data_IF_560460455672
#
_entry.id   IF_560460455672
#
_cell.length_a   1.000
_cell.length_b   1.000
_cell.length_c   1.000
_cell.angle_alpha   90.00
_cell.angle_beta   90.00
_cell.angle_gamma   90.00
#
_symmetry.space_group_name_H-M   'P 1'
#
loop_
_entity.id
_entity.type
_entity.pdbx_description
1 polymer ?
2 non-polymer ?
3 water ?
#
# COMPACT_ATOMS: atom_id res chain seq x y z
N UNK A 5 -8.71 16.80 -19.31
CA UNK A 5 -7.54 16.43 -18.46
C UNK A 5 -7.61 14.97 -18.00
N UNK A 6 -6.82 14.09 -18.64
CA UNK A 6 -6.77 12.65 -18.31
C UNK A 6 -6.20 12.34 -16.93
N UNK A 7 -6.72 11.28 -16.31
CA UNK A 7 -6.30 10.83 -14.99
C UNK A 7 -4.94 10.13 -15.11
N UNK A 8 -3.93 10.67 -14.44
CA UNK A 8 -2.58 10.11 -14.50
C UNK A 8 -2.20 9.26 -13.30
N UNK A 9 -1.75 8.04 -13.60
CA UNK A 9 -1.33 7.10 -12.55
C UNK A 9 0.15 6.74 -12.71
N UNK A 10 0.92 7.01 -11.68
CA UNK A 10 2.34 6.66 -11.70
C UNK A 10 2.50 5.34 -10.95
N UNK A 11 3.16 4.38 -11.56
CA UNK A 11 3.38 3.08 -10.93
C UNK A 11 4.87 2.74 -10.90
N UNK A 12 5.49 2.93 -9.74
CA UNK A 12 6.91 2.63 -9.59
C UNK A 12 7.13 1.34 -8.84
N UNK A 13 8.40 0.96 -8.72
CA UNK A 13 8.77 -0.26 -8.02
C UNK A 13 10.14 -0.71 -8.48
N UNK A 14 10.72 -1.67 -7.76
CA UNK A 14 12.02 -2.17 -8.15
C UNK A 14 11.83 -3.04 -9.38
N UNK A 15 12.94 -3.37 -10.05
CA UNK A 15 12.85 -4.23 -11.23
C UNK A 15 12.24 -5.57 -10.78
N UNK A 16 11.36 -6.12 -11.63
CA UNK A 16 10.69 -7.40 -11.36
C UNK A 16 9.88 -7.41 -10.05
N UNK A 17 9.41 -6.23 -9.64
CA UNK A 17 8.61 -6.11 -8.43
C UNK A 17 7.17 -6.51 -8.70
N UNK A 18 6.78 -6.47 -9.97
CA UNK A 18 5.41 -6.77 -10.35
C UNK A 18 4.73 -5.53 -10.91
N UNK A 19 5.44 -4.41 -10.90
CA UNK A 19 4.93 -3.12 -11.41
C UNK A 19 4.50 -3.24 -12.87
N UNK A 20 5.29 -3.97 -13.66
CA UNK A 20 4.99 -4.14 -15.09
C UNK A 20 3.71 -4.95 -15.27
N UNK A 21 3.63 -6.07 -14.58
CA UNK A 21 2.45 -6.95 -14.67
C UNK A 21 1.21 -6.22 -14.15
N UNK A 22 1.37 -5.42 -13.10
CA UNK A 22 0.25 -4.67 -12.55
C UNK A 22 -0.24 -3.66 -13.57
N UNK A 23 0.69 -2.85 -14.09
CA UNK A 23 0.37 -1.83 -15.08
C UNK A 23 -0.31 -2.42 -16.31
N UNK A 24 0.18 -3.55 -16.79
CA UNK A 24 -0.39 -4.21 -17.96
C UNK A 24 -1.77 -4.78 -17.66
N UNK A 25 -1.96 -5.31 -16.45
CA UNK A 25 -3.25 -5.86 -16.06
C UNK A 25 -4.27 -4.72 -16.00
N UNK A 26 -3.83 -3.56 -15.53
CA UNK A 26 -4.69 -2.38 -15.46
C UNK A 26 -5.04 -1.93 -16.87
N UNK A 27 -4.06 -1.98 -17.76
CA UNK A 27 -4.24 -1.60 -19.15
C UNK A 27 -5.24 -2.52 -19.85
N UNK A 28 -5.10 -3.83 -19.62
CA UNK A 28 -6.00 -4.83 -20.22
C UNK A 28 -7.42 -4.70 -19.70
N UNK A 29 -7.56 -4.42 -18.41
CA UNK A 29 -8.85 -4.26 -17.76
C UNK A 29 -9.59 -3.03 -18.29
N UNK A 30 -8.88 -1.91 -18.34
CA UNK A 30 -9.44 -0.64 -18.82
C UNK A 30 -9.50 -0.54 -20.34
N UNK A 31 -8.79 -1.45 -21.02
CA UNK A 31 -8.77 -1.47 -22.47
C UNK A 31 -8.42 -0.16 -23.15
N UNK A 32 -9.26 0.21 -24.11
CA UNK A 32 -9.08 1.43 -24.91
C UNK A 32 -9.06 2.73 -24.10
N UNK A 33 -9.49 2.68 -22.84
CA UNK A 33 -9.52 3.87 -21.99
C UNK A 33 -8.18 4.21 -21.35
N UNK A 34 -7.11 3.52 -21.74
CA UNK A 34 -5.80 3.77 -21.15
C UNK A 34 -4.61 3.84 -22.12
N UNK A 35 -3.72 4.78 -21.84
CA UNK A 35 -2.49 4.97 -22.61
C UNK A 35 -1.38 4.64 -21.62
N UNK A 36 -0.58 3.64 -21.93
CA UNK A 36 0.50 3.21 -21.07
C UNK A 36 1.89 3.51 -21.63
N UNK A 37 2.69 4.22 -20.84
CA UNK A 37 4.06 4.56 -21.23
C UNK A 37 5.06 3.93 -20.27
N UNK A 38 5.68 2.81 -20.68
CA UNK A 38 6.66 2.14 -19.83
C UNK A 38 7.98 2.91 -19.96
N UNK A 39 8.43 3.51 -18.87
CA UNK A 39 9.66 4.28 -18.88
C UNK A 39 10.91 3.45 -19.24
N UNK A 40 10.83 2.13 -19.11
CA UNK A 40 11.95 1.25 -19.41
C UNK A 40 12.30 1.21 -20.90
N UNK A 41 11.42 1.77 -21.72
CA UNK A 41 11.66 1.82 -23.15
C UNK A 41 12.28 3.15 -23.53
N UNK A 42 12.36 4.04 -22.54
CA UNK A 42 12.92 5.37 -22.77
C UNK A 42 14.38 5.56 -22.38
N UNK A 43 15.18 4.51 -22.48
CA UNK A 43 16.61 4.64 -22.20
C UNK A 43 17.19 5.51 -23.31
N UNK A 44 18.23 6.27 -22.98
CA UNK A 44 18.85 7.15 -23.96
C UNK A 44 19.37 6.35 -25.15
N UNK A 45 19.32 6.94 -26.34
CA UNK A 45 19.84 6.28 -27.54
C UNK A 45 21.37 6.42 -27.52
N UNK A 46 22.05 5.31 -27.20
CA UNK A 46 23.50 5.32 -27.16
C UNK A 46 24.01 4.42 -28.29
N UNK A 47 23.22 4.32 -29.35
CA UNK A 47 23.57 3.49 -30.49
C UNK A 47 24.89 3.83 -31.17
N UNK A 48 25.35 5.07 -30.98
CA UNK A 48 26.59 5.54 -31.58
C UNK A 48 27.83 5.00 -30.85
N UNK A 49 27.63 4.49 -29.64
CA UNK A 49 28.73 3.94 -28.84
C UNK A 49 29.03 2.48 -29.14
N UNK A 50 30.28 2.05 -28.94
CA UNK A 50 30.64 0.66 -29.19
C UNK A 50 29.91 -0.25 -28.20
N UNK A 51 29.64 -1.48 -28.63
CA UNK A 51 28.92 -2.45 -27.80
C UNK A 51 29.50 -2.59 -26.40
N UNK A 52 30.82 -2.76 -26.30
CA UNK A 52 31.48 -2.93 -25.02
C UNK A 52 31.17 -1.81 -24.03
N UNK A 53 31.10 -0.58 -24.54
CA UNK A 53 30.79 0.55 -23.68
C UNK A 53 29.32 0.48 -23.23
N UNK A 54 28.44 0.12 -24.15
CA UNK A 54 27.02 0.00 -23.85
C UNK A 54 26.75 -1.07 -22.79
N UNK A 55 27.56 -2.13 -22.81
CA UNK A 55 27.40 -3.22 -21.85
C UNK A 55 27.79 -2.80 -20.42
N UNK A 56 28.61 -1.74 -20.31
CA UNK A 56 29.06 -1.26 -19.01
C UNK A 56 28.19 -0.17 -18.39
N UNK A 57 27.42 0.53 -19.22
CA UNK A 57 26.55 1.61 -18.76
C UNK A 57 25.66 1.17 -17.59
N UNK A 58 25.46 2.06 -16.64
CA UNK A 58 24.62 1.77 -15.49
C UNK A 58 23.18 2.12 -15.88
N UNK A 59 22.39 1.11 -16.19
CA UNK A 59 21.00 1.31 -16.60
C UNK A 59 19.99 1.48 -15.47
N UNK A 60 20.49 1.67 -14.26
CA UNK A 60 19.63 1.87 -13.12
C UNK A 60 19.81 3.25 -12.50
N UNK A 61 20.68 4.05 -13.11
CA UNK A 61 20.94 5.41 -12.64
C UNK A 61 20.03 6.33 -13.45
N UNK A 62 19.44 7.36 -12.80
CA UNK A 62 18.55 8.31 -13.49
C UNK A 62 19.12 8.87 -14.80
N UNK A 63 20.44 9.07 -14.86
CA UNK A 63 21.11 9.61 -16.04
C UNK A 63 21.02 8.72 -17.28
N UNK A 64 20.70 7.44 -17.09
CA UNK A 64 20.59 6.50 -18.20
C UNK A 64 19.29 6.70 -18.98
N UNK A 65 18.34 7.40 -18.38
CA UNK A 65 17.04 7.64 -18.99
C UNK A 65 16.88 8.92 -19.80
N UNK A 66 16.11 8.83 -20.88
CA UNK A 66 15.82 9.98 -21.73
C UNK A 66 14.56 10.63 -21.13
N UNK A 67 14.75 11.28 -19.99
CA UNK A 67 13.64 11.94 -19.29
C UNK A 67 12.96 12.99 -20.16
N UNK A 68 13.75 13.76 -20.92
CA UNK A 68 13.21 14.80 -21.79
C UNK A 68 12.16 14.22 -22.74
N UNK A 69 12.50 13.12 -23.39
CA UNK A 69 11.57 12.48 -24.32
C UNK A 69 10.36 11.90 -23.59
N UNK A 70 10.59 11.29 -22.43
CA UNK A 70 9.50 10.71 -21.65
C UNK A 70 8.53 11.79 -21.20
N UNK A 71 9.07 12.88 -20.65
CA UNK A 71 8.25 14.00 -20.20
C UNK A 71 7.44 14.58 -21.36
N UNK A 72 8.12 14.81 -22.47
CA UNK A 72 7.51 15.36 -23.69
C UNK A 72 6.32 14.51 -24.11
N UNK A 73 6.52 13.19 -24.13
CA UNK A 73 5.45 12.27 -24.51
C UNK A 73 4.30 12.26 -23.51
N UNK A 74 4.61 12.32 -22.22
CA UNK A 74 3.57 12.33 -21.21
C UNK A 74 2.68 13.56 -21.40
N UNK A 75 3.33 14.71 -21.60
CA UNK A 75 2.63 15.98 -21.82
C UNK A 75 1.76 15.95 -23.08
N UNK A 76 2.26 15.33 -24.14
CA UNK A 76 1.51 15.22 -25.39
C UNK A 76 0.25 14.40 -25.15
N UNK A 77 0.39 13.29 -24.43
CA UNK A 77 -0.75 12.44 -24.12
C UNK A 77 -1.75 13.21 -23.24
N UNK A 78 -1.23 14.08 -22.37
CA UNK A 78 -2.08 14.88 -21.50
C UNK A 78 -2.84 15.96 -22.29
N UNK A 79 -2.31 16.33 -23.46
CA UNK A 79 -2.95 17.33 -24.31
C UNK A 79 -3.78 16.66 -25.42
N UNK A 80 -4.00 15.36 -25.29
CA UNK A 80 -4.78 14.63 -26.27
C UNK A 80 -4.08 14.37 -27.60
N UNK A 81 -2.76 14.29 -27.58
CA UNK A 81 -1.99 14.04 -28.80
C UNK A 81 -1.32 12.67 -28.76
N UNK A 82 -1.20 12.00 -29.92
CA UNK A 82 -0.58 10.68 -30.03
C UNK A 82 0.95 10.81 -29.96
N UNK A 83 1.63 9.74 -29.58
CA UNK A 83 3.10 9.79 -29.51
C UNK A 83 3.72 8.57 -30.17
N UNK A 84 4.97 8.74 -30.62
CA UNK A 84 5.71 7.67 -31.26
C UNK A 84 6.68 7.14 -30.21
N UNK A 85 6.21 6.18 -29.42
CA UNK A 85 7.00 5.60 -28.35
C UNK A 85 8.17 4.74 -28.80
N UNK A 86 9.37 5.02 -28.29
CA UNK A 86 10.55 4.25 -28.66
C UNK A 86 10.47 2.84 -28.07
N UNK A 87 11.12 1.89 -28.74
CA UNK A 87 11.16 0.51 -28.29
C UNK A 87 12.62 0.15 -28.05
N UNK A 88 12.96 -0.16 -26.80
CA UNK A 88 14.33 -0.51 -26.46
C UNK A 88 14.56 -2.00 -26.59
N UNK A 89 15.63 -2.36 -27.31
CA UNK A 89 15.99 -3.77 -27.52
C UNK A 89 16.99 -4.18 -26.44
N UNK A 90 16.52 -4.95 -25.47
CA UNK A 90 17.37 -5.39 -24.37
C UNK A 90 18.44 -6.42 -24.73
N UNK A 91 18.25 -7.11 -25.86
CA UNK A 91 19.24 -8.09 -26.30
C UNK A 91 20.41 -7.38 -26.98
N UNK A 92 20.09 -6.40 -27.82
CA UNK A 92 21.10 -5.65 -28.56
C UNK A 92 21.64 -4.42 -27.84
N UNK A 93 21.01 -4.06 -26.72
CA UNK A 93 21.42 -2.89 -25.94
C UNK A 93 21.33 -1.61 -26.78
N UNK A 94 20.20 -1.42 -27.45
CA UNK A 94 20.00 -0.22 -28.25
C UNK A 94 18.54 0.09 -28.49
N UNK A 95 18.26 1.34 -28.86
CA UNK A 95 16.89 1.77 -29.16
C UNK A 95 16.60 1.37 -30.59
N UNK A 96 15.44 0.77 -30.81
CA UNK A 96 15.04 0.35 -32.14
C UNK A 96 14.77 1.56 -33.03
N UNK A 97 15.08 1.45 -34.34
CA UNK A 97 14.86 2.55 -35.28
C UNK A 97 13.36 2.72 -35.58
N UNK A 98 12.57 1.71 -35.20
CA UNK A 98 11.13 1.71 -35.40
C UNK A 98 10.41 1.98 -34.09
N UNK A 99 9.41 2.88 -34.13
CA UNK A 99 8.64 3.22 -32.94
C UNK A 99 7.19 2.77 -33.06
N UNK A 100 6.57 2.47 -31.93
CA UNK A 100 5.17 2.05 -31.90
C UNK A 100 4.32 3.22 -31.43
N UNK A 101 3.17 3.44 -32.09
CA UNK A 101 2.27 4.54 -31.72
C UNK A 101 1.44 4.28 -30.47
N UNK A 102 1.24 5.32 -29.69
CA UNK A 102 0.45 5.25 -28.47
C UNK A 102 -0.59 6.36 -28.57
N UNK A 103 -1.86 5.97 -28.64
CA UNK A 103 -2.95 6.92 -28.75
C UNK A 103 -3.41 7.50 -27.42
N UNK A 104 -3.94 8.73 -27.44
CA UNK A 104 -4.43 9.42 -26.25
C UNK A 104 -5.56 8.65 -25.59
N UNK A 105 -5.73 8.84 -24.29
CA UNK A 105 -6.77 8.15 -23.54
C UNK A 105 -7.14 8.96 -22.30
N UNK A 106 -8.33 8.69 -21.74
CA UNK A 106 -8.79 9.42 -20.55
C UNK A 106 -7.98 9.03 -19.30
N UNK A 107 -7.21 7.95 -19.40
CA UNK A 107 -6.36 7.47 -18.30
C UNK A 107 -4.95 7.20 -18.83
N UNK A 108 -3.96 7.86 -18.23
CA UNK A 108 -2.57 7.68 -18.63
C UNK A 108 -1.78 7.00 -17.50
N UNK A 109 -1.05 5.95 -17.84
CA UNK A 109 -0.25 5.24 -16.85
C UNK A 109 1.24 5.35 -17.17
N UNK A 110 1.97 5.94 -16.23
CA UNK A 110 3.42 6.10 -16.37
C UNK A 110 4.03 5.07 -15.42
N UNK A 111 4.72 4.08 -15.98
CA UNK A 111 5.31 3.00 -15.19
C UNK A 111 6.80 2.74 -15.43
N UNK A 112 7.52 2.47 -14.35
CA UNK A 112 8.94 2.19 -14.45
C UNK A 112 9.61 2.25 -13.08
N UNK A 113 10.87 1.84 -13.02
CA UNK A 113 11.59 1.85 -11.76
C UNK A 113 11.79 3.24 -11.16
N UNK A 114 11.96 4.25 -12.01
CA UNK A 114 12.20 5.60 -11.54
C UNK A 114 11.18 6.66 -11.93
N UNK A 115 9.92 6.28 -12.13
CA UNK A 115 8.91 7.26 -12.51
C UNK A 115 8.54 8.24 -11.39
N UNK A 116 8.90 7.89 -10.16
CA UNK A 116 8.61 8.75 -9.01
C UNK A 116 9.85 9.53 -8.55
N UNK A 117 10.94 9.42 -9.31
CA UNK A 117 12.17 10.12 -8.97
C UNK A 117 12.17 11.62 -9.34
N UNK A 118 11.77 11.97 -10.58
CA UNK A 118 11.76 13.38 -10.97
C UNK A 118 10.50 14.12 -10.54
N UNK A 119 10.68 15.33 -10.01
CA UNK A 119 9.58 16.17 -9.55
C UNK A 119 8.64 16.46 -10.75
N UNK A 120 9.23 16.68 -11.93
CA UNK A 120 8.49 16.97 -13.15
C UNK A 120 7.48 15.88 -13.51
N UNK A 121 7.80 14.63 -13.17
CA UNK A 121 6.88 13.51 -13.45
C UNK A 121 5.84 13.38 -12.34
N UNK A 122 6.28 13.54 -11.09
CA UNK A 122 5.36 13.45 -9.96
C UNK A 122 4.25 14.50 -10.03
N UNK A 123 4.62 15.71 -10.46
CA UNK A 123 3.66 16.81 -10.57
C UNK A 123 2.53 16.52 -11.55
N UNK A 124 2.77 15.61 -12.49
CA UNK A 124 1.76 15.22 -13.48
C UNK A 124 0.82 14.14 -12.97
N UNK A 125 1.21 13.48 -11.89
CA UNK A 125 0.44 12.37 -11.34
C UNK A 125 -0.68 12.69 -10.35
N UNK A 126 -1.84 12.08 -10.58
CA UNK A 126 -3.01 12.23 -9.70
C UNK A 126 -2.91 11.17 -8.61
N UNK A 127 -2.38 10.00 -8.99
CA UNK A 127 -2.22 8.87 -8.07
C UNK A 127 -0.82 8.27 -8.22
N UNK A 128 -0.12 8.11 -7.09
CA UNK A 128 1.21 7.54 -7.10
C UNK A 128 1.23 6.18 -6.42
N UNK A 129 1.65 5.16 -7.17
CA UNK A 129 1.70 3.79 -6.67
C UNK A 129 3.12 3.22 -6.66
N UNK A 130 3.46 2.53 -5.58
CA UNK A 130 4.75 1.87 -5.48
C UNK A 130 4.47 0.39 -5.25
N UNK A 131 4.94 -0.45 -6.16
CA UNK A 131 4.76 -1.89 -6.07
C UNK A 131 5.94 -2.43 -5.28
N UNK A 132 5.64 -2.96 -4.10
CA UNK A 132 6.69 -3.46 -3.24
C UNK A 132 6.82 -4.98 -3.21
N UNK A 133 8.08 -5.42 -3.14
CA UNK A 133 8.42 -6.83 -3.09
C UNK A 133 9.84 -6.90 -2.58
N UNK A 134 10.14 -7.91 -1.78
CA UNK A 134 11.47 -8.08 -1.22
C UNK A 134 12.50 -8.26 -2.33
N UNK A 135 13.73 -7.81 -2.08
CA UNK A 135 14.79 -7.89 -3.06
C UNK A 135 15.12 -9.31 -3.51
N UNK A 136 15.08 -10.27 -2.59
CA UNK A 136 15.39 -11.65 -2.97
C UNK A 136 14.37 -12.23 -3.95
N UNK A 137 13.10 -11.94 -3.72
CA UNK A 137 12.04 -12.43 -4.60
C UNK A 137 12.11 -11.71 -5.96
N UNK A 138 12.50 -10.44 -5.95
CA UNK A 138 12.61 -9.69 -7.20
C UNK A 138 13.80 -10.21 -7.99
N UNK A 139 14.93 -10.45 -7.32
CA UNK A 139 16.11 -10.97 -8.01
C UNK A 139 15.77 -12.27 -8.72
N UNK A 140 14.99 -13.12 -8.06
CA UNK A 140 14.59 -14.39 -8.65
C UNK A 140 13.91 -14.17 -9.98
N UNK A 141 12.86 -13.34 -9.99
CA UNK A 141 12.13 -13.04 -11.23
C UNK A 141 13.00 -12.30 -12.25
N UNK A 142 13.87 -11.42 -11.76
CA UNK A 142 14.78 -10.67 -12.62
C UNK A 142 15.71 -11.66 -13.35
N UNK A 143 16.27 -12.60 -12.59
CA UNK A 143 17.16 -13.61 -13.16
C UNK A 143 16.46 -14.42 -14.26
N UNK A 144 15.26 -14.92 -13.98
CA UNK A 144 14.50 -15.69 -14.95
C UNK A 144 14.19 -14.92 -16.24
N UNK A 145 13.67 -13.72 -16.11
CA UNK A 145 13.31 -12.92 -17.29
C UNK A 145 14.53 -12.52 -18.11
N UNK A 146 15.64 -12.22 -17.43
CA UNK A 146 16.86 -11.84 -18.13
C UNK A 146 17.40 -12.98 -18.97
N UNK A 147 17.43 -14.18 -18.38
CA UNK A 147 17.92 -15.37 -19.08
C UNK A 147 16.98 -15.81 -20.20
N UNK A 148 15.69 -15.80 -19.93
CA UNK A 148 14.72 -16.24 -20.93
C UNK A 148 14.31 -15.22 -21.99
N UNK A 149 14.43 -13.93 -21.69
CA UNK A 149 14.00 -12.89 -22.63
C UNK A 149 15.04 -11.89 -23.11
N UNK A 150 16.09 -11.65 -22.33
CA UNK A 150 17.08 -10.66 -22.70
C UNK A 150 18.48 -11.18 -23.01
N UNK A 151 18.57 -12.47 -23.32
CA UNK A 151 19.83 -13.10 -23.67
C UNK A 151 20.98 -12.96 -22.70
N UNK A 152 20.68 -12.96 -21.40
CA UNK A 152 21.72 -12.82 -20.38
C UNK A 152 22.07 -14.18 -19.77
N UNK A 153 23.25 -14.25 -19.17
CA UNK A 153 23.71 -15.46 -18.50
C UNK A 153 23.50 -15.24 -17.01
N UNK A 154 23.55 -16.31 -16.23
CA UNK A 154 23.40 -16.20 -14.77
C UNK A 154 24.52 -15.31 -14.22
N UNK A 155 25.74 -15.59 -14.68
CA UNK A 155 26.93 -14.87 -14.26
C UNK A 155 26.81 -13.37 -14.54
N UNK A 156 26.28 -13.03 -15.71
CA UNK A 156 26.11 -11.64 -16.08
C UNK A 156 25.03 -10.96 -15.27
N UNK A 157 23.92 -11.66 -15.01
CA UNK A 157 22.83 -11.10 -14.22
C UNK A 157 23.34 -10.81 -12.81
N UNK A 158 24.13 -11.73 -12.27
CA UNK A 158 24.68 -11.55 -10.93
C UNK A 158 25.63 -10.36 -10.85
N UNK A 159 26.57 -10.28 -11.80
CA UNK A 159 27.53 -9.19 -11.85
C UNK A 159 26.83 -7.83 -11.95
N UNK A 160 25.90 -7.71 -12.88
CA UNK A 160 25.15 -6.46 -13.06
C UNK A 160 24.30 -6.11 -11.82
N UNK A 161 23.62 -7.12 -11.26
CA UNK A 161 22.78 -6.90 -10.09
C UNK A 161 23.56 -6.34 -8.89
N UNK A 162 24.61 -7.04 -8.51
CA UNK A 162 25.44 -6.65 -7.37
C UNK A 162 26.21 -5.34 -7.58
N UNK A 163 26.66 -5.10 -8.80
CA UNK A 163 27.44 -3.89 -9.07
C UNK A 163 26.63 -2.64 -9.47
N UNK A 164 25.41 -2.85 -9.96
CA UNK A 164 24.58 -1.72 -10.41
C UNK A 164 23.12 -1.70 -9.95
N UNK A 165 22.35 -2.73 -10.32
CA UNK A 165 20.94 -2.78 -9.98
C UNK A 165 20.65 -2.58 -8.48
N UNK A 166 21.23 -3.42 -7.64
CA UNK A 166 21.04 -3.32 -6.19
C UNK A 166 21.44 -1.97 -5.59
N UNK A 167 22.68 -1.50 -5.84
CA UNK A 167 23.12 -0.21 -5.30
C UNK A 167 22.19 0.93 -5.72
N UNK A 168 21.87 0.99 -7.01
CA UNK A 168 20.99 2.02 -7.56
C UNK A 168 19.55 1.89 -7.04
N UNK A 169 19.11 0.67 -6.76
CA UNK A 169 17.77 0.48 -6.25
C UNK A 169 17.68 1.11 -4.86
N UNK A 170 18.68 0.84 -4.03
CA UNK A 170 18.72 1.35 -2.66
C UNK A 170 18.92 2.87 -2.62
N UNK A 171 19.73 3.39 -3.53
CA UNK A 171 20.02 4.81 -3.56
C UNK A 171 18.96 5.66 -4.25
N UNK A 172 18.41 5.16 -5.37
CA UNK A 172 17.42 5.91 -6.13
C UNK A 172 15.98 5.41 -6.15
N UNK A 173 15.77 4.12 -6.35
CA UNK A 173 14.41 3.58 -6.43
C UNK A 173 13.65 3.52 -5.10
N UNK A 174 14.17 2.74 -4.16
CA UNK A 174 13.54 2.54 -2.86
C UNK A 174 13.09 3.82 -2.15
N UNK A 175 13.94 4.86 -2.11
CA UNK A 175 13.53 6.10 -1.43
C UNK A 175 12.28 6.74 -2.02
N UNK A 176 12.02 6.53 -3.31
CA UNK A 176 10.83 7.14 -3.93
C UNK A 176 9.53 6.58 -3.37
N UNK A 177 9.61 5.47 -2.63
CA UNK A 177 8.41 4.88 -2.04
C UNK A 177 7.78 5.87 -1.06
N UNK A 178 8.60 6.84 -0.63
CA UNK A 178 8.15 7.88 0.30
C UNK A 178 7.15 8.83 -0.37
N UNK A 179 7.12 8.83 -1.69
CA UNK A 179 6.20 9.68 -2.46
C UNK A 179 4.91 8.96 -2.79
N UNK A 180 4.90 7.63 -2.68
CA UNK A 180 3.72 6.86 -3.00
C UNK A 180 2.50 7.17 -2.14
N UNK A 181 1.33 7.17 -2.76
CA UNK A 181 0.08 7.41 -2.06
C UNK A 181 -0.39 6.06 -1.54
N UNK A 182 -0.13 5.02 -2.34
CA UNK A 182 -0.51 3.66 -2.00
C UNK A 182 0.60 2.70 -2.39
N UNK A 183 0.83 1.70 -1.53
CA UNK A 183 1.85 0.70 -1.77
C UNK A 183 1.14 -0.63 -2.08
N UNK A 184 1.47 -1.22 -3.21
CA UNK A 184 0.84 -2.48 -3.61
C UNK A 184 1.75 -3.69 -3.53
N UNK A 185 1.43 -4.65 -2.64
CA UNK A 185 2.21 -5.87 -2.49
C UNK A 185 1.74 -6.90 -3.54
N UNK A 186 2.52 -7.96 -3.76
CA UNK A 186 2.17 -9.01 -4.72
C UNK A 186 1.59 -8.43 -6.01
N UNK A 187 2.33 -7.50 -6.60
CA UNK A 187 1.89 -6.83 -7.82
C UNK A 187 1.50 -7.68 -9.00
N UNK A 188 2.06 -8.88 -9.09
CA UNK A 188 1.75 -9.77 -10.19
C UNK A 188 0.55 -10.67 -9.95
N UNK A 189 -0.08 -10.53 -8.78
CA UNK A 189 -1.24 -11.35 -8.42
C UNK A 189 -1.98 -10.75 -7.24
N UNK A 190 -2.63 -9.61 -7.46
CA UNK A 190 -3.39 -8.94 -6.42
C UNK A 190 -4.70 -8.44 -7.03
N UNK A 191 -5.69 -9.34 -7.15
CA UNK A 191 -7.02 -9.06 -7.72
C UNK A 191 -7.72 -7.88 -7.06
N UNK A 192 -7.65 -7.80 -5.73
CA UNK A 192 -8.29 -6.71 -5.00
C UNK A 192 -7.69 -5.36 -5.32
N UNK A 193 -6.36 -5.26 -5.31
CA UNK A 193 -5.71 -3.98 -5.61
C UNK A 193 -5.97 -3.60 -7.07
N UNK A 194 -5.88 -4.58 -7.97
CA UNK A 194 -6.13 -4.33 -9.39
C UNK A 194 -7.53 -3.75 -9.61
N UNK A 195 -8.54 -4.43 -9.07
CA UNK A 195 -9.93 -4.00 -9.20
C UNK A 195 -10.11 -2.60 -8.60
N UNK A 196 -9.46 -2.35 -7.46
CA UNK A 196 -9.57 -1.05 -6.80
C UNK A 196 -8.94 0.07 -7.62
N UNK A 197 -7.77 -0.19 -8.20
CA UNK A 197 -7.08 0.80 -9.02
C UNK A 197 -7.89 1.07 -10.30
N UNK A 198 -8.48 0.00 -10.84
CA UNK A 198 -9.28 0.12 -12.06
C UNK A 198 -10.50 1.00 -11.81
N UNK A 199 -11.11 0.83 -10.63
CA UNK A 199 -12.28 1.61 -10.24
C UNK A 199 -11.91 3.08 -10.06
N UNK A 200 -10.80 3.33 -9.38
CA UNK A 200 -10.33 4.70 -9.15
C UNK A 200 -9.97 5.40 -10.45
N UNK A 201 -9.50 4.64 -11.44
CA UNK A 201 -9.14 5.21 -12.74
C UNK A 201 -10.40 5.72 -13.45
N UNK A 202 -11.52 5.06 -13.20
CA UNK A 202 -12.81 5.42 -13.78
C UNK A 202 -13.55 6.45 -12.93
N UNK A 203 -12.85 7.02 -11.95
CA UNK A 203 -13.43 8.03 -11.06
C UNK A 203 -13.62 9.35 -11.79
N UNK A 204 -12.57 9.80 -12.48
CA UNK A 204 -12.63 11.06 -13.22
C UNK A 204 -13.61 10.94 -14.40
N UNK A 205 -13.72 9.72 -14.95
CA UNK A 205 -14.64 9.48 -16.06
C UNK A 205 -16.04 9.77 -15.54
N UNK A 206 -16.36 9.17 -14.40
CA UNK A 206 -17.66 9.37 -13.75
C UNK A 206 -17.75 10.81 -13.26
N UNK A 207 -16.60 11.48 -13.23
CA UNK A 207 -16.46 12.88 -12.81
C UNK A 207 -16.65 13.14 -11.32
N UNK B 4 -27.94 -7.22 2.35
CA UNK B 4 -27.26 -7.50 1.05
C UNK B 4 -25.74 -7.55 1.21
N UNK B 5 -25.29 -8.13 2.33
CA UNK B 5 -23.86 -8.26 2.63
C UNK B 5 -23.12 -6.93 2.71
N UNK B 6 -22.78 -6.50 3.93
CA UNK B 6 -22.07 -5.24 4.13
C UNK B 6 -20.61 -5.33 3.64
N UNK B 7 -20.05 -4.17 3.29
CA UNK B 7 -18.67 -4.11 2.81
C UNK B 7 -17.77 -4.08 4.05
N UNK B 8 -16.94 -5.10 4.23
CA UNK B 8 -16.07 -5.19 5.40
C UNK B 8 -14.61 -4.84 5.13
N UNK B 9 -14.13 -3.80 5.82
CA UNK B 9 -12.75 -3.35 5.67
C UNK B 9 -11.95 -3.56 6.96
N UNK B 10 -10.84 -4.28 6.85
CA UNK B 10 -9.99 -4.51 8.00
C UNK B 10 -8.82 -3.56 7.88
N UNK B 11 -8.54 -2.81 8.95
CA UNK B 11 -7.42 -1.88 8.92
C UNK B 11 -6.48 -2.20 10.09
N UNK B 12 -5.31 -2.72 9.76
CA UNK B 12 -4.32 -3.05 10.78
C UNK B 12 -3.06 -2.22 10.58
N UNK B 13 -2.15 -2.35 11.54
CA UNK B 13 -0.89 -1.63 11.48
C UNK B 13 -0.30 -1.65 12.87
N UNK B 14 0.95 -1.20 12.99
CA UNK B 14 1.58 -1.16 14.29
C UNK B 14 0.91 -0.09 15.13
N UNK B 15 1.19 -0.09 16.43
CA UNK B 15 0.61 0.92 17.30
C UNK B 15 1.13 2.28 16.85
N UNK B 16 0.24 3.27 16.87
CA UNK B 16 0.59 4.65 16.47
C UNK B 16 1.06 4.73 15.01
N UNK B 17 0.61 3.77 14.20
CA UNK B 17 0.97 3.72 12.78
C UNK B 17 0.15 4.73 11.97
N UNK B 18 -1.05 5.04 12.48
CA UNK B 18 -1.94 5.97 11.80
C UNK B 18 -3.19 5.22 11.38
N UNK B 19 -3.27 3.94 11.75
CA UNK B 19 -4.41 3.09 11.44
C UNK B 19 -5.68 3.63 12.08
N UNK B 20 -5.56 4.18 13.28
CA UNK B 20 -6.70 4.75 14.00
C UNK B 20 -7.18 6.02 13.31
N UNK B 21 -6.23 6.90 12.99
CA UNK B 21 -6.54 8.15 12.32
C UNK B 21 -7.20 7.89 10.96
N UNK B 22 -6.65 6.96 10.20
CA UNK B 22 -7.18 6.61 8.88
C UNK B 22 -8.58 6.02 9.01
N UNK B 23 -8.74 5.07 9.91
CA UNK B 23 -10.05 4.43 10.11
C UNK B 23 -11.13 5.45 10.53
N UNK B 24 -10.77 6.34 11.44
CA UNK B 24 -11.71 7.37 11.89
C UNK B 24 -12.03 8.37 10.76
N UNK B 25 -11.03 8.73 9.97
CA UNK B 25 -11.24 9.66 8.87
C UNK B 25 -12.16 9.03 7.81
N UNK B 26 -11.98 7.73 7.59
CA UNK B 26 -12.79 6.99 6.62
C UNK B 26 -14.22 6.89 7.14
N UNK B 27 -14.35 6.68 8.46
CA UNK B 27 -15.66 6.58 9.10
C UNK B 27 -16.40 7.91 8.95
N UNK B 28 -15.72 9.02 9.22
CA UNK B 28 -16.32 10.34 9.11
C UNK B 28 -16.71 10.71 7.67
N UNK B 29 -15.93 10.23 6.70
CA UNK B 29 -16.19 10.50 5.29
C UNK B 29 -17.47 9.81 4.79
N UNK B 30 -17.75 8.64 5.36
CA UNK B 30 -18.94 7.88 4.99
C UNK B 30 -20.13 8.19 5.89
N UNK B 31 -19.87 8.97 6.94
CA UNK B 31 -20.92 9.38 7.86
C UNK B 31 -21.68 8.28 8.59
N UNK B 32 -22.99 8.26 8.39
CA UNK B 32 -23.88 7.30 9.02
C UNK B 32 -23.90 5.89 8.41
N UNK B 33 -23.30 5.75 7.23
CA UNK B 33 -23.28 4.46 6.54
C UNK B 33 -22.12 3.56 6.96
N UNK B 34 -21.48 3.89 8.08
CA UNK B 34 -20.34 3.10 8.55
C UNK B 34 -20.35 2.83 10.05
N UNK B 35 -19.85 1.65 10.42
CA UNK B 35 -19.74 1.23 11.80
C UNK B 35 -18.26 0.87 12.03
N UNK B 36 -17.64 1.55 12.99
CA UNK B 36 -16.23 1.34 13.30
C UNK B 36 -16.05 0.58 14.62
N UNK B 37 -15.39 -0.57 14.53
CA UNK B 37 -15.14 -1.41 15.71
C UNK B 37 -13.64 -1.52 15.99
N UNK B 38 -13.13 -0.70 16.93
CA UNK B 38 -11.71 -0.71 17.31
C UNK B 38 -11.43 -1.90 18.21
N UNK B 39 -10.68 -2.86 17.70
CA UNK B 39 -10.38 -4.07 18.45
C UNK B 39 -9.57 -3.84 19.72
N UNK B 40 -8.83 -2.74 19.76
CA UNK B 40 -8.01 -2.46 20.92
C UNK B 40 -8.74 -1.94 22.15
N UNK B 41 -10.06 -2.04 22.09
CA UNK B 41 -10.95 -1.70 23.20
C UNK B 41 -11.51 -3.04 23.68
N UNK B 42 -11.13 -4.11 22.99
CA UNK B 42 -11.61 -5.45 23.32
C UNK B 42 -10.66 -6.35 24.10
N UNK B 43 -9.81 -5.75 24.92
CA UNK B 43 -8.90 -6.56 25.73
C UNK B 43 -9.78 -7.31 26.72
N UNK B 44 -9.31 -8.47 27.17
CA UNK B 44 -10.05 -9.27 28.12
C UNK B 44 -10.30 -8.49 29.41
N UNK B 45 -11.45 -8.73 30.03
CA UNK B 45 -11.79 -8.05 31.28
C UNK B 45 -11.11 -8.78 32.42
N UNK B 46 -10.02 -8.21 32.91
CA UNK B 46 -9.26 -8.79 34.02
C UNK B 46 -9.49 -7.95 35.26
N UNK B 47 -10.64 -7.26 35.30
CA UNK B 47 -10.99 -6.40 36.42
C UNK B 47 -11.03 -7.07 37.78
N UNK B 48 -11.04 -8.41 37.81
CA UNK B 48 -11.09 -9.16 39.05
C UNK B 48 -9.68 -9.39 39.61
N UNK B 49 -8.67 -9.13 38.79
CA UNK B 49 -7.28 -9.30 39.20
C UNK B 49 -6.75 -7.97 39.72
N UNK B 50 -5.82 -8.00 40.69
CA UNK B 50 -5.30 -6.75 41.22
C UNK B 50 -4.37 -6.04 40.23
N UNK B 51 -4.29 -4.71 40.38
CA UNK B 51 -3.45 -3.87 39.55
C UNK B 51 -2.07 -4.45 39.24
N UNK B 52 -1.39 -4.99 40.26
CA UNK B 52 -0.06 -5.56 40.06
C UNK B 52 -0.02 -6.55 38.91
N UNK B 53 -1.04 -7.40 38.84
CA UNK B 53 -1.14 -8.40 37.79
C UNK B 53 -1.45 -7.79 36.44
N UNK B 54 -2.44 -6.89 36.41
CA UNK B 54 -2.83 -6.22 35.17
C UNK B 54 -1.68 -5.44 34.54
N UNK B 55 -0.76 -4.96 35.37
CA UNK B 55 0.41 -4.20 34.88
C UNK B 55 1.42 -5.11 34.20
N UNK B 56 1.40 -6.39 34.58
CA UNK B 56 2.32 -7.37 34.04
C UNK B 56 1.87 -7.99 32.71
N UNK B 57 0.60 -7.85 32.40
CA UNK B 57 0.05 -8.42 31.17
C UNK B 57 0.69 -7.81 29.91
N UNK B 58 0.91 -8.66 28.91
CA UNK B 58 1.49 -8.22 27.64
C UNK B 58 0.30 -7.90 26.75
N UNK B 59 0.00 -6.61 26.62
CA UNK B 59 -1.13 -6.14 25.83
C UNK B 59 -0.90 -6.11 24.32
N UNK B 60 0.19 -6.71 23.87
CA UNK B 60 0.49 -6.77 22.44
C UNK B 60 0.52 -8.21 21.95
N UNK B 61 0.23 -9.14 22.86
CA UNK B 61 0.17 -10.57 22.54
C UNK B 61 -1.30 -10.90 22.30
N UNK B 62 -1.60 -11.70 21.26
CA UNK B 62 -2.95 -12.14 20.87
C UNK B 62 -3.81 -12.65 22.04
N UNK B 63 -3.17 -13.32 23.01
CA UNK B 63 -3.89 -13.84 24.17
C UNK B 63 -4.51 -12.78 25.07
N UNK B 64 -4.07 -11.54 24.93
CA UNK B 64 -4.60 -10.46 25.75
C UNK B 64 -5.95 -9.96 25.26
N UNK B 65 -6.32 -10.36 24.04
CA UNK B 65 -7.57 -9.92 23.43
C UNK B 65 -8.77 -10.83 23.62
N UNK B 66 -9.94 -10.21 23.75
CA UNK B 66 -11.21 -10.94 23.90
C UNK B 66 -11.71 -11.13 22.47
N UNK B 67 -11.10 -12.06 21.74
CA UNK B 67 -11.49 -12.34 20.36
C UNK B 67 -12.91 -12.88 20.27
N UNK B 68 -13.33 -13.64 21.28
CA UNK B 68 -14.68 -14.21 21.30
C UNK B 68 -15.70 -13.09 21.25
N UNK B 69 -15.52 -12.08 22.10
CA UNK B 69 -16.42 -10.95 22.13
C UNK B 69 -16.35 -10.16 20.82
N UNK B 70 -15.14 -9.91 20.34
CA UNK B 70 -14.95 -9.16 19.10
C UNK B 70 -15.66 -9.83 17.91
N UNK B 71 -15.39 -11.11 17.70
CA UNK B 71 -16.02 -11.87 16.62
C UNK B 71 -17.54 -11.82 16.73
N UNK B 72 -18.02 -11.99 17.96
CA UNK B 72 -19.45 -11.97 18.26
C UNK B 72 -20.05 -10.63 17.82
N UNK B 73 -19.41 -9.53 18.20
CA UNK B 73 -19.87 -8.21 17.84
C UNK B 73 -19.82 -7.96 16.33
N UNK B 74 -18.74 -8.41 15.69
CA UNK B 74 -18.59 -8.23 14.25
C UNK B 74 -19.73 -8.95 13.53
N UNK B 75 -19.93 -10.22 13.88
CA UNK B 75 -20.97 -11.06 13.28
C UNK B 75 -22.37 -10.48 13.52
N UNK B 76 -22.61 -9.95 14.72
CA UNK B 76 -23.90 -9.36 15.06
C UNK B 76 -24.18 -8.17 14.14
N UNK B 77 -23.15 -7.33 13.94
CA UNK B 77 -23.29 -6.16 13.07
C UNK B 77 -23.55 -6.61 11.65
N UNK B 78 -22.87 -7.68 11.23
CA UNK B 78 -23.03 -8.22 9.88
C UNK B 78 -24.44 -8.77 9.68
N UNK B 79 -25.09 -9.13 10.79
CA UNK B 79 -26.45 -9.66 10.75
C UNK B 79 -27.50 -8.57 10.98
N UNK B 80 -27.06 -7.32 10.97
CA UNK B 80 -27.98 -6.21 11.18
C UNK B 80 -28.40 -5.96 12.61
N UNK B 81 -27.69 -6.54 13.56
CA UNK B 81 -27.99 -6.38 14.99
C UNK B 81 -27.03 -5.37 15.62
N UNK B 82 -27.55 -4.51 16.52
CA UNK B 82 -26.72 -3.50 17.19
C UNK B 82 -25.89 -4.13 18.32
N UNK B 83 -24.85 -3.42 18.75
CA UNK B 83 -23.99 -3.92 19.82
C UNK B 83 -23.55 -2.82 20.78
N UNK B 84 -23.19 -3.23 21.99
CA UNK B 84 -22.68 -2.32 23.01
C UNK B 84 -21.18 -2.60 23.12
N UNK B 85 -20.39 -1.75 22.48
CA UNK B 85 -18.95 -1.90 22.47
C UNK B 85 -18.31 -1.51 23.80
N UNK B 86 -17.49 -2.41 24.37
CA UNK B 86 -16.83 -2.09 25.63
C UNK B 86 -15.81 -0.97 25.40
N UNK B 87 -15.50 -0.22 26.45
CA UNK B 87 -14.53 0.85 26.37
C UNK B 87 -13.44 0.51 27.38
N UNK B 88 -12.22 0.35 26.89
CA UNK B 88 -11.10 0.02 27.76
C UNK B 88 -10.49 1.27 28.38
N UNK B 89 -10.19 1.20 29.67
CA UNK B 89 -9.59 2.32 30.38
C UNK B 89 -8.09 2.09 30.43
N UNK B 90 -7.35 2.81 29.60
CA UNK B 90 -5.89 2.68 29.55
C UNK B 90 -5.14 3.26 30.74
N UNK B 91 -5.79 4.17 31.47
CA UNK B 91 -5.18 4.75 32.65
C UNK B 91 -5.25 3.76 33.81
N UNK B 92 -6.41 3.12 33.97
CA UNK B 92 -6.61 2.16 35.05
C UNK B 92 -6.26 0.71 34.71
N UNK B 93 -5.86 0.47 33.46
CA UNK B 93 -5.50 -0.88 33.01
C UNK B 93 -6.62 -1.91 33.17
N UNK B 94 -7.83 -1.56 32.73
CA UNK B 94 -8.93 -2.49 32.84
C UNK B 94 -10.11 -2.06 31.97
N UNK B 95 -11.04 -2.97 31.73
CA UNK B 95 -12.23 -2.66 30.93
C UNK B 95 -13.13 -1.80 31.82
N UNK B 96 -13.42 -0.58 31.36
CA UNK B 96 -14.24 0.37 32.11
C UNK B 96 -15.73 0.01 32.07
N UNK B 97 -16.55 0.71 32.89
CA UNK B 97 -17.99 0.48 32.95
C UNK B 97 -18.70 1.05 31.71
N UNK B 98 -18.05 2.02 31.06
CA UNK B 98 -18.60 2.67 29.87
C UNK B 98 -18.74 1.71 28.69
N UNK B 99 -19.72 1.99 27.84
CA UNK B 99 -19.99 1.22 26.63
C UNK B 99 -20.45 2.16 25.54
N UNK B 100 -20.12 1.84 24.30
CA UNK B 100 -20.50 2.67 23.17
C UNK B 100 -21.44 1.88 22.27
N UNK B 101 -22.70 2.33 22.16
CA UNK B 101 -23.65 1.61 21.30
C UNK B 101 -23.24 1.77 19.84
N UNK B 102 -23.31 0.68 19.08
CA UNK B 102 -22.95 0.72 17.68
C UNK B 102 -24.07 0.18 16.82
N UNK B 103 -24.57 1.04 15.94
CA UNK B 103 -25.67 0.70 15.04
C UNK B 103 -25.16 -0.05 13.80
N UNK B 104 -25.95 -1.01 13.29
CA UNK B 104 -25.58 -1.79 12.11
C UNK B 104 -25.44 -0.84 10.93
N UNK B 105 -24.52 -1.14 10.03
CA UNK B 105 -24.28 -0.29 8.88
C UNK B 105 -23.88 -1.09 7.65
N UNK B 106 -24.07 -0.52 6.45
CA UNK B 106 -23.72 -1.19 5.21
C UNK B 106 -22.19 -1.33 5.01
N UNK B 107 -21.42 -0.61 5.81
CA UNK B 107 -19.95 -0.67 5.76
C UNK B 107 -19.40 -0.81 7.18
N UNK B 108 -18.63 -1.87 7.40
CA UNK B 108 -18.04 -2.15 8.70
C UNK B 108 -16.52 -2.11 8.64
N UNK B 109 -15.92 -1.35 9.55
CA UNK B 109 -14.46 -1.23 9.62
C UNK B 109 -13.92 -1.86 10.89
N UNK B 110 -13.14 -2.92 10.73
CA UNK B 110 -12.52 -3.62 11.86
C UNK B 110 -11.07 -3.12 11.89
N UNK B 111 -10.76 -2.34 12.92
CA UNK B 111 -9.42 -1.75 13.06
C UNK B 111 -8.70 -2.14 14.35
N UNK B 112 -7.41 -2.44 14.22
CA UNK B 112 -6.59 -2.81 15.36
C UNK B 112 -5.21 -3.28 14.95
N UNK B 113 -4.29 -3.39 15.91
CA UNK B 113 -2.93 -3.85 15.63
C UNK B 113 -2.91 -5.31 15.18
N UNK B 114 -3.89 -6.10 15.64
CA UNK B 114 -3.93 -7.52 15.30
C UNK B 114 -5.20 -8.02 14.62
N UNK B 115 -5.95 -7.12 13.97
CA UNK B 115 -7.17 -7.53 13.29
C UNK B 115 -6.93 -8.48 12.11
N UNK B 116 -5.72 -8.47 11.56
CA UNK B 116 -5.40 -9.35 10.44
C UNK B 116 -4.73 -10.64 10.90
N UNK B 117 -4.61 -10.81 12.21
CA UNK B 117 -3.97 -12.00 12.76
C UNK B 117 -4.81 -13.28 12.70
N UNK B 118 -6.03 -13.25 13.24
CA UNK B 118 -6.85 -14.47 13.18
C UNK B 118 -7.61 -14.70 11.89
N UNK B 119 -7.60 -15.95 11.43
CA UNK B 119 -8.27 -16.37 10.20
C UNK B 119 -9.77 -16.04 10.23
N UNK B 120 -10.39 -16.20 11.39
CA UNK B 120 -11.82 -15.90 11.53
C UNK B 120 -12.16 -14.43 11.30
N UNK B 121 -11.21 -13.54 11.54
CA UNK B 121 -11.45 -12.12 11.30
C UNK B 121 -11.17 -11.79 9.82
N UNK B 122 -10.11 -12.37 9.28
CA UNK B 122 -9.76 -12.13 7.88
C UNK B 122 -10.86 -12.64 6.93
N UNK B 123 -11.47 -13.76 7.30
CA UNK B 123 -12.54 -14.36 6.50
C UNK B 123 -13.78 -13.47 6.37
N UNK B 124 -13.90 -12.51 7.28
CA UNK B 124 -15.03 -11.58 7.26
C UNK B 124 -14.74 -10.36 6.41
N UNK B 125 -13.47 -10.17 6.04
CA UNK B 125 -13.06 -8.99 5.27
C UNK B 125 -13.08 -9.05 3.75
N UNK B 126 -13.58 -7.97 3.14
CA UNK B 126 -13.62 -7.86 1.68
C UNK B 126 -12.37 -7.15 1.21
N UNK B 127 -11.86 -6.28 2.06
CA UNK B 127 -10.66 -5.49 1.76
C UNK B 127 -9.77 -5.47 2.99
N UNK B 128 -8.49 -5.78 2.80
CA UNK B 128 -7.53 -5.79 3.91
C UNK B 128 -6.47 -4.72 3.72
N UNK B 129 -6.40 -3.82 4.69
CA UNK B 129 -5.45 -2.72 4.66
C UNK B 129 -4.45 -2.77 5.80
N UNK B 130 -3.18 -2.49 5.50
CA UNK B 130 -2.16 -2.45 6.54
C UNK B 130 -1.52 -1.07 6.45
N UNK B 131 -1.60 -0.31 7.55
CA UNK B 131 -1.03 1.03 7.57
C UNK B 131 0.43 0.92 8.01
N UNK B 132 1.34 1.32 7.12
CA UNK B 132 2.77 1.22 7.38
C UNK B 132 3.45 2.53 7.79
N UNK B 133 4.38 2.41 8.72
CA UNK B 133 5.16 3.53 9.22
C UNK B 133 6.38 2.98 9.92
N UNK B 134 7.49 3.72 9.84
CA UNK B 134 8.74 3.29 10.49
C UNK B 134 8.61 3.25 11.99
N UNK B 135 9.26 2.27 12.60
CA UNK B 135 9.23 2.08 14.05
C UNK B 135 9.60 3.33 14.84
N UNK B 136 10.62 4.07 14.40
CA UNK B 136 11.00 5.28 15.12
C UNK B 136 9.90 6.34 15.12
N UNK B 137 9.23 6.50 13.99
CA UNK B 137 8.15 7.49 13.88
C UNK B 137 6.93 7.05 14.68
N UNK B 138 6.67 5.74 14.72
CA UNK B 138 5.53 5.25 15.47
C UNK B 138 5.77 5.39 16.97
N UNK B 139 7.01 5.15 17.40
CA UNK B 139 7.35 5.28 18.81
C UNK B 139 7.13 6.71 19.30
N UNK B 140 7.51 7.68 18.46
CA UNK B 140 7.34 9.09 18.78
C UNK B 140 5.88 9.38 19.10
N UNK B 141 4.98 9.03 18.18
CA UNK B 141 3.55 9.23 18.40
C UNK B 141 3.01 8.40 19.58
N UNK B 142 3.55 7.20 19.77
CA UNK B 142 3.14 6.31 20.86
C UNK B 142 3.49 6.99 22.18
N UNK B 143 4.72 7.51 22.25
CA UNK B 143 5.19 8.20 23.44
C UNK B 143 4.30 9.40 23.75
N UNK B 144 4.00 10.21 22.74
CA UNK B 144 3.13 11.38 22.92
C UNK B 144 1.76 10.99 23.43
N UNK B 145 1.10 10.08 22.72
CA UNK B 145 -0.24 9.60 23.09
C UNK B 145 -0.28 9.03 24.52
N UNK B 146 0.70 8.18 24.84
CA UNK B 146 0.75 7.56 26.16
C UNK B 146 0.85 8.56 27.30
N UNK B 147 1.75 9.52 27.15
CA UNK B 147 1.95 10.54 28.18
C UNK B 147 0.78 11.52 28.30
N UNK B 148 0.22 11.93 27.15
CA UNK B 148 -0.88 12.89 27.15
C UNK B 148 -2.28 12.35 27.37
N UNK B 149 -2.51 11.06 27.13
CA UNK B 149 -3.85 10.49 27.27
C UNK B 149 -3.99 9.25 28.13
N UNK B 150 -2.91 8.50 28.30
CA UNK B 150 -2.97 7.27 29.05
C UNK B 150 -2.26 7.26 30.39
N UNK B 151 -1.87 8.45 30.85
CA UNK B 151 -1.20 8.61 32.13
C UNK B 151 0.11 7.86 32.32
N UNK B 152 0.89 7.74 31.26
CA UNK B 152 2.16 7.02 31.34
C UNK B 152 3.32 8.01 31.45
N UNK B 153 4.47 7.50 31.89
CA UNK B 153 5.67 8.31 32.00
C UNK B 153 6.59 7.90 30.85
N UNK B 154 7.58 8.72 30.52
CA UNK B 154 8.51 8.38 29.45
C UNK B 154 9.22 7.07 29.78
N UNK B 155 9.59 6.91 31.04
CA UNK B 155 10.28 5.73 31.53
C UNK B 155 9.40 4.48 31.39
N UNK B 156 8.12 4.62 31.68
CA UNK B 156 7.19 3.51 31.56
C UNK B 156 7.00 3.15 30.10
N UNK B 157 6.83 4.14 29.24
CA UNK B 157 6.63 3.89 27.81
C UNK B 157 7.82 3.14 27.21
N UNK B 158 9.03 3.62 27.51
CA UNK B 158 10.26 3.00 27.02
C UNK B 158 10.31 1.53 27.44
N UNK B 159 10.11 1.27 28.74
CA UNK B 159 10.15 -0.08 29.26
C UNK B 159 9.13 -1.01 28.62
N UNK B 160 7.87 -0.55 28.52
CA UNK B 160 6.83 -1.36 27.92
C UNK B 160 7.11 -1.60 26.43
N UNK B 161 7.60 -0.57 25.76
CA UNK B 161 7.89 -0.66 24.34
C UNK B 161 8.99 -1.67 24.03
N UNK B 162 10.11 -1.56 24.74
CA UNK B 162 11.24 -2.46 24.52
C UNK B 162 11.00 -3.89 24.98
N UNK B 163 10.29 -4.05 26.08
CA UNK B 163 10.02 -5.38 26.63
C UNK B 163 8.81 -6.11 26.03
N UNK B 164 7.80 -5.35 25.58
CA UNK B 164 6.59 -5.95 25.03
C UNK B 164 6.11 -5.49 23.67
N UNK B 165 5.86 -4.19 23.52
CA UNK B 165 5.34 -3.64 22.26
C UNK B 165 6.16 -4.01 21.02
N UNK B 166 7.44 -3.69 21.03
CA UNK B 166 8.33 -3.97 19.91
C UNK B 166 8.48 -5.45 19.57
N UNK B 167 8.85 -6.30 20.55
CA UNK B 167 9.01 -7.74 20.27
C UNK B 167 7.73 -8.35 19.68
N UNK B 168 6.59 -8.00 20.25
CA UNK B 168 5.31 -8.50 19.77
C UNK B 168 4.98 -7.94 18.39
N UNK B 169 5.41 -6.71 18.12
CA UNK B 169 5.14 -6.11 16.81
C UNK B 169 5.84 -6.91 15.72
N UNK B 170 7.11 -7.25 15.97
CA UNK B 170 7.92 -8.00 15.02
C UNK B 170 7.48 -9.46 14.89
N UNK B 171 6.99 -10.03 15.98
CA UNK B 171 6.56 -11.42 15.97
C UNK B 171 5.11 -11.65 15.52
N UNK B 172 4.20 -10.74 15.88
CA UNK B 172 2.79 -10.92 15.51
C UNK B 172 2.17 -9.89 14.58
N UNK B 173 2.43 -8.61 14.80
CA UNK B 173 1.83 -7.57 13.96
C UNK B 173 2.41 -7.42 12.55
N UNK B 174 3.71 -7.15 12.48
CA UNK B 174 4.38 -6.94 11.19
C UNK B 174 4.16 -8.04 10.15
N UNK B 175 4.25 -9.33 10.55
CA UNK B 175 4.02 -10.39 9.56
C UNK B 175 2.63 -10.39 8.94
N UNK B 176 1.63 -9.85 9.65
CA UNK B 176 0.26 -9.82 9.11
C UNK B 176 0.13 -8.90 7.90
N UNK B 177 1.18 -8.12 7.63
CA UNK B 177 1.18 -7.23 6.48
C UNK B 177 1.10 -8.06 5.19
N UNK B 178 1.51 -9.33 5.28
CA UNK B 178 1.48 -10.25 4.13
C UNK B 178 0.06 -10.57 3.66
N UNK B 179 -0.93 -10.32 4.52
CA UNK B 179 -2.33 -10.58 4.18
C UNK B 179 -3.01 -9.36 3.59
N UNK B 180 -2.36 -8.20 3.67
CA UNK B 180 -2.95 -6.97 3.16
C UNK B 180 -3.10 -6.91 1.65
N UNK B 181 -4.20 -6.31 1.21
CA UNK B 181 -4.47 -6.14 -0.22
C UNK B 181 -3.72 -4.88 -0.65
N UNK B 182 -3.77 -3.87 0.21
CA UNK B 182 -3.09 -2.59 -0.03
C UNK B 182 -2.42 -2.10 1.25
N UNK B 183 -1.27 -1.45 1.09
CA UNK B 183 -0.50 -0.91 2.19
C UNK B 183 -0.58 0.61 2.08
N UNK B 184 -0.97 1.26 3.17
CA UNK B 184 -1.12 2.71 3.20
C UNK B 184 -0.07 3.39 4.06
N UNK B 185 0.80 4.19 3.42
CA UNK B 185 1.85 4.92 4.15
C UNK B 185 1.22 6.21 4.64
N UNK B 186 1.90 6.91 5.55
CA UNK B 186 1.43 8.20 6.07
C UNK B 186 -0.07 8.20 6.39
N UNK B 187 -0.53 7.15 7.07
CA UNK B 187 -1.94 7.00 7.41
C UNK B 187 -2.66 8.18 8.07
N UNK B 188 -1.89 9.06 8.70
CA UNK B 188 -2.50 10.21 9.36
C UNK B 188 -2.57 11.45 8.48
N UNK B 189 -1.90 11.39 7.33
CA UNK B 189 -1.85 12.51 6.41
C UNK B 189 -1.73 12.00 4.96
N UNK B 190 -2.79 11.32 4.50
CA UNK B 190 -2.78 10.77 3.15
C UNK B 190 -4.17 10.88 2.52
N UNK B 191 -4.56 12.10 2.10
CA UNK B 191 -5.87 12.34 1.48
C UNK B 191 -6.14 11.50 0.23
N UNK B 192 -5.10 11.19 -0.55
CA UNK B 192 -5.30 10.38 -1.75
C UNK B 192 -5.73 8.95 -1.39
N UNK B 193 -5.01 8.32 -0.46
CA UNK B 193 -5.36 6.96 -0.05
C UNK B 193 -6.72 6.95 0.65
N UNK B 194 -7.01 8.02 1.38
CA UNK B 194 -8.29 8.13 2.08
C UNK B 194 -9.42 8.19 1.07
N UNK B 195 -9.25 9.05 0.07
CA UNK B 195 -10.25 9.24 -0.99
C UNK B 195 -10.48 7.93 -1.73
N UNK B 196 -9.40 7.24 -2.06
CA UNK B 196 -9.49 5.98 -2.79
C UNK B 196 -10.28 4.94 -2.00
N UNK B 197 -10.00 4.82 -0.71
CA UNK B 197 -10.69 3.86 0.14
C UNK B 197 -12.17 4.24 0.26
N UNK B 198 -12.43 5.53 0.41
CA UNK B 198 -13.79 6.03 0.54
C UNK B 198 -14.57 5.78 -0.75
N UNK B 199 -13.92 6.04 -1.89
CA UNK B 199 -14.53 5.84 -3.20
C UNK B 199 -14.90 4.38 -3.41
N UNK B 200 -14.00 3.48 -3.03
CA UNK B 200 -14.24 2.04 -3.17
C UNK B 200 -15.48 1.62 -2.38
N UNK B 201 -15.59 2.14 -1.15
CA UNK B 201 -16.72 1.84 -0.28
C UNK B 201 -18.01 2.36 -0.91
N UNK B 202 -17.97 3.60 -1.41
CA UNK B 202 -19.11 4.23 -2.06
C UNK B 202 -19.56 3.40 -3.27
N UNK B 203 -18.58 2.87 -4.01
CA UNK B 203 -18.86 2.03 -5.17
C UNK B 203 -19.60 0.79 -4.71
N UNK B 204 -19.16 0.24 -3.58
CA UNK B 204 -19.78 -0.94 -3.00
C UNK B 204 -21.19 -0.62 -2.48
N UNK B 205 -21.35 0.57 -1.91
CA UNK B 205 -22.63 1.01 -1.39
C UNK B 205 -23.65 1.16 -2.52
N UNK B 206 -23.23 1.75 -3.63
CA UNK B 206 -24.10 1.94 -4.79
C UNK B 206 -24.57 0.59 -5.33
N UNK B 207 -23.69 -0.41 -5.29
CA UNK B 207 -24.01 -1.76 -5.75
C UNK B 207 -25.10 -2.41 -4.91
N UNK B 208 -25.15 -2.07 -3.63
CA UNK B 208 -26.15 -2.63 -2.71
C UNK B 208 -27.55 -2.17 -3.07
N UNK B 209 -27.67 -0.91 -3.49
CA UNK B 209 -28.96 -0.36 -3.87
C UNK B 209 -29.39 -0.65 -5.28
N UNK B 210 -28.44 -0.94 -6.16
CA UNK B 210 -28.74 -1.23 -7.56
C UNK B 210 -29.15 -2.70 -7.74
N UNK B 211 -29.94 -2.98 -8.77
CA UNK B 211 -30.39 -4.34 -9.04
C UNK B 211 -30.65 -4.57 -10.53
#
# INVERSE_FOLDING_TARGET
MSAPKPFVIGIAGGTASGKTTLAQALARTLGERVALLPMDHYYKDLGHLPLEERLRVNYDHPDAFDLALYLEHAQALLRGLPVEMPVYDFRAYTRSPRRTPVRPAPVVILEGILVLYPKELRDLMDLKVFVDADADERFIRRLKRDVLERGRSLEGVVAQYLEQVKPMHLHFVEPTKRYADVIVPRGGQNPVALEMLAAKALARLARMGAA
MSAPKPFVIGIAGGTASGKTTLAQALARTLGERVALLPMDHYYKDLGHLPLEERLRVNYDHPDAFDLALYLEHAQALLRGLPVEMPVYDFRAYTRSPRRTPVRPAPVVILEGILVLYPKELRDLMDLKVFVDADADERFIRRLKRDVLERGRSLEGVVAQYLEQVKPMHLHFVEPTKRYADVIVPRGGQNPVALEMLAAKALARLARMGAA
#
